data_IF_973118697799
#
_entry.id   IF_973118697799
#
_cell.length_a   1.000
_cell.length_b   1.000
_cell.length_c   1.000
_cell.angle_alpha   90.00
_cell.angle_beta   90.00
_cell.angle_gamma   90.00
#
_symmetry.space_group_name_H-M   'P 1'
#
loop_
_entity.id
_entity.type
_entity.pdbx_description
1 polymer ?
#
# COMPACT_ATOMS: atom_id res chain seq x y z
N UNK A 1 -1.42 13.44 27.70
CA UNK A 1 -2.40 13.98 26.79
C UNK A 1 -1.97 12.83 25.28
N UNK A 2 -3.11 12.86 24.71
CA UNK A 2 -3.40 12.16 23.57
C UNK A 2 -3.12 13.38 21.94
N UNK A 3 -2.41 13.41 20.80
CA UNK A 3 -2.49 14.39 19.90
C UNK A 3 -2.89 13.42 18.91
N UNK A 4 -3.68 13.73 17.55
CA UNK A 4 -3.78 13.10 16.11
C UNK A 4 -2.84 14.34 15.69
N UNK A 5 -1.85 13.57 15.07
CA UNK A 5 -0.90 14.53 13.65
C UNK A 5 -0.82 13.84 12.46
N UNK A 6 -0.50 14.93 11.31
CA UNK A 6 0.16 14.44 10.08
C UNK A 6 0.83 12.99 9.88
N UNK A 7 0.50 12.14 9.05
CA UNK A 7 1.60 11.02 8.94
C UNK A 7 2.75 10.96 9.22
N UNK A 8 3.76 12.58 8.63
CA UNK A 8 5.17 12.11 8.56
C UNK A 8 5.46 14.21 8.99
N UNK A 9 6.06 14.22 9.43
CA UNK A 9 6.79 15.35 9.99
C UNK A 9 6.97 16.29 9.41
N UNK A 10 7.43 16.09 7.95
CA UNK A 10 6.76 17.51 7.17
C UNK A 10 6.19 17.54 7.19
N UNK A 11 4.74 16.55 6.90
CA UNK A 11 3.83 17.21 6.69
C UNK A 11 2.71 18.45 8.31
N UNK A 12 3.33 17.96 9.42
CA UNK A 12 3.41 18.06 10.79
C UNK A 12 3.55 19.71 10.35
N UNK A 13 5.31 20.04 10.13
CA UNK A 13 5.75 21.28 10.11
C UNK A 13 4.93 22.10 9.40
N UNK A 14 4.42 21.62 7.96
CA UNK A 14 3.73 22.21 6.98
C UNK A 14 2.56 22.74 7.65
N UNK A 15 2.45 22.33 8.54
CA UNK A 15 0.79 22.66 9.23
C UNK A 15 0.81 23.44 10.87
N UNK A 16 2.07 23.48 11.07
CA UNK A 16 2.17 24.44 12.27
C UNK A 16 2.19 23.29 13.79
N UNK A 17 2.72 21.73 13.74
CA UNK A 17 3.02 20.84 14.80
C UNK A 17 4.17 20.95 15.23
N UNK A 18 4.60 21.38 16.40
CA UNK A 18 6.03 21.49 16.36
C UNK A 18 6.04 20.10 17.45
N UNK A 19 6.14 18.77 16.91
CA UNK A 19 6.39 17.85 17.37
C UNK A 19 7.43 17.19 18.29
N UNK A 20 8.82 17.33 17.81
CA UNK A 20 10.07 17.56 19.03
C UNK A 20 9.56 18.28 19.74
N UNK A 21 9.27 19.79 20.15
CA UNK A 21 9.26 20.31 21.00
C UNK A 21 8.00 20.00 22.30
N UNK A 22 6.87 19.44 21.99
CA UNK A 22 5.87 18.64 22.39
C UNK A 22 6.53 17.45 23.35
N UNK A 23 7.30 16.74 22.47
CA UNK A 23 7.85 15.54 23.06
C UNK A 23 8.75 15.82 24.40
N UNK A 24 9.61 16.95 24.08
CA UNK A 24 10.65 17.61 24.74
C UNK A 24 10.26 18.24 25.90
N UNK A 25 9.05 18.95 26.10
CA UNK A 25 8.58 19.51 27.09
C UNK A 25 7.40 18.40 28.10
N UNK A 26 6.80 17.51 27.34
CA UNK A 26 6.09 17.17 28.40
C UNK A 26 5.14 16.82 28.09
N UNK A 27 4.85 17.29 27.08
CA UNK A 27 3.31 17.43 26.53
C UNK A 27 2.34 16.63 26.15
N UNK A 28 3.11 15.58 25.49
CA UNK A 28 2.30 14.80 24.95
C UNK A 28 2.55 13.12 25.13
N UNK A 29 1.58 12.32 25.16
CA UNK A 29 2.04 10.79 25.98
C UNK A 29 2.14 9.71 24.77
N UNK A 30 0.97 10.46 23.79
CA UNK A 30 0.46 9.28 22.70
C UNK A 30 0.56 10.64 21.42
N UNK A 31 1.29 9.70 20.62
CA UNK A 31 1.24 10.26 19.25
C UNK A 31 0.75 9.61 18.01
N UNK A 32 -0.58 10.16 17.57
CA UNK A 32 -1.55 9.45 16.25
C UNK A 32 -1.18 9.62 15.45
N UNK A 33 -0.10 9.25 14.07
CA UNK A 33 0.02 9.66 13.05
C UNK A 33 -0.85 9.15 12.11
N UNK A 34 -1.76 10.11 11.60
CA UNK A 34 -3.00 9.57 10.53
C UNK A 34 -2.88 10.15 8.93
N UNK A 35 -3.85 9.89 8.29
CA UNK A 35 -4.21 10.74 6.87
C UNK A 35 -5.13 11.67 8.03
N UNK A 36 -5.58 12.61 6.94
CA UNK A 36 -6.65 13.88 6.96
C UNK A 36 -7.90 13.43 6.20
N UNK A 37 -7.89 12.60 5.30
CA UNK A 37 -8.89 12.49 4.58
C UNK A 37 -9.46 11.11 4.73
N UNK A 38 -8.42 10.13 4.28
CA UNK A 38 -8.50 9.00 4.24
C UNK A 38 -7.26 7.95 5.03
N UNK A 39 -7.13 6.96 5.25
CA UNK A 39 -5.96 6.37 6.12
C UNK A 39 -4.56 6.38 5.37
N UNK A 40 -3.57 7.14 5.77
CA UNK A 40 -2.11 6.85 5.10
C UNK A 40 -1.35 5.45 5.66
N UNK A 41 -1.10 4.60 4.37
CA UNK A 41 -0.81 3.25 4.86
C UNK A 41 0.90 3.28 5.01
N UNK A 42 1.01 4.43 4.63
CA UNK A 42 2.66 4.83 4.93
C UNK A 42 3.11 5.94 5.60
N UNK A 43 2.22 5.95 6.88
CA UNK A 43 2.60 6.48 8.08
C UNK A 43 4.09 6.68 8.37
N UNK A 44 4.89 7.76 8.80
CA UNK A 44 6.02 7.35 9.47
C UNK A 44 6.56 7.30 10.68
N UNK A 45 6.13 6.56 11.20
CA UNK A 45 5.77 5.57 12.59
C UNK A 45 7.89 4.87 13.11
N UNK A 46 8.04 4.41 12.24
CA UNK A 46 9.46 4.27 12.39
C UNK A 46 9.90 5.27 13.02
N UNK A 47 9.88 6.66 12.04
CA UNK A 47 10.67 8.53 12.10
C UNK A 47 9.88 8.47 13.79
N UNK A 48 8.43 8.33 13.85
CA UNK A 48 8.21 8.91 15.31
C UNK A 48 8.63 8.02 16.56
N UNK A 49 9.19 6.94 16.33
CA UNK A 49 9.00 6.07 17.22
C UNK A 49 10.52 6.45 17.74
N UNK A 50 11.50 6.19 16.46
CA UNK A 50 12.79 6.83 16.85
C UNK A 50 12.95 8.02 17.94
N UNK A 51 12.00 9.44 17.16
CA UNK A 51 11.84 10.34 18.15
C UNK A 51 11.95 10.39 19.40
N UNK A 52 10.51 9.23 19.64
CA UNK A 52 10.30 8.76 20.98
C UNK A 52 11.24 8.57 22.11
N UNK A 53 12.37 7.82 21.46
CA UNK A 53 13.50 6.41 22.31
C UNK A 53 13.79 8.10 23.75
N UNK A 54 13.93 7.14 25.01
CA UNK A 54 13.88 7.38 26.26
C UNK A 54 13.19 8.37 26.59
N UNK A 55 12.00 8.70 26.01
CA UNK A 55 10.50 8.93 26.89
C UNK A 55 9.55 8.46 27.23
N UNK A 56 8.49 8.41 28.10
CA UNK A 56 7.65 7.52 27.99
C UNK A 56 6.31 7.93 26.44
N UNK A 57 6.68 8.36 25.71
CA UNK A 57 5.90 8.78 24.88
C UNK A 57 5.74 7.77 23.42
N UNK A 58 4.01 7.26 23.29
CA UNK A 58 3.77 5.91 22.55
C UNK A 58 3.12 6.33 21.36
N UNK A 59 3.77 5.31 20.24
CA UNK A 59 3.30 5.94 18.95
C UNK A 59 1.76 5.08 18.70
N UNK A 60 1.06 5.41 18.18
CA UNK A 60 -0.18 4.39 17.84
C UNK A 60 -0.77 5.01 16.64
N UNK A 61 -0.75 4.52 15.62
CA UNK A 61 -0.88 4.88 13.76
C UNK A 61 -2.50 4.73 13.93
N UNK A 62 -2.92 5.52 12.83
CA UNK A 62 -4.39 5.93 12.83
C UNK A 62 -5.07 5.18 11.26
N UNK A 63 -6.39 4.46 11.22
CA UNK A 63 -6.63 3.98 10.41
C UNK A 63 -8.03 5.01 10.45
N UNK A 64 -8.43 5.33 8.99
CA UNK A 64 -9.49 5.93 9.26
C UNK A 64 -10.63 4.94 8.39
N UNK A 65 -11.47 5.66 7.75
CA UNK A 65 -13.36 5.22 7.28
C UNK A 65 -12.82 4.18 5.94
N UNK A 66 -11.67 4.45 5.37
CA UNK A 66 -11.29 3.76 3.89
C UNK A 66 -9.97 4.14 3.74
N UNK A 67 -9.39 3.48 2.92
CA UNK A 67 -7.82 3.21 2.49
C UNK A 67 -8.14 3.96 1.00
N UNK A 68 -7.94 5.22 0.47
CA UNK A 68 -8.10 6.21 -0.50
C UNK A 68 -7.01 5.09 -1.76
N UNK A 69 -7.54 5.54 -3.07
CA UNK A 69 -6.57 5.02 -4.52
C UNK A 69 -6.32 3.60 -4.50
N UNK A 70 -6.99 2.38 -4.11
CA UNK A 70 -6.91 1.09 -3.67
C UNK A 70 -7.99 0.32 -4.99
N UNK A 71 -6.82 -0.14 -5.91
CA UNK A 71 -7.61 -0.59 -6.77
C UNK A 71 -8.31 -1.56 -6.77
N UNK A 72 -9.15 -2.32 -8.19
CA UNK A 72 -9.76 -3.03 -7.92
C UNK A 72 -8.85 -4.41 -8.03
N UNK A 73 -8.46 -5.65 -7.24
CA UNK A 73 -7.34 -6.62 -7.26
C UNK A 73 -8.41 -8.22 -7.85
N UNK A 74 -7.73 -9.03 -7.83
CA UNK A 74 -8.26 -10.64 -8.05
C UNK A 74 -9.18 -10.81 -6.63
N UNK A 75 -9.14 -9.89 -5.69
CA UNK A 75 -9.46 -10.21 -4.05
C UNK A 75 -11.45 -9.25 -4.38
N UNK A 76 -12.35 -9.60 -3.77
CA UNK A 76 -13.22 -8.83 -3.59
C UNK A 76 -12.96 -7.41 -2.87
N UNK A 77 -13.37 -6.31 -2.78
CA UNK A 77 -13.41 -4.94 -2.07
C UNK A 77 -12.79 -5.28 -0.89
N UNK A 78 -13.94 -6.44 0.00
CA UNK A 78 -14.03 -6.42 1.51
C UNK A 78 -12.44 -7.16 1.90
N UNK A 79 -12.40 -8.08 1.37
CA UNK A 79 -11.41 -9.06 1.58
C UNK A 79 -10.16 -8.41 1.51
N UNK A 80 -9.91 -7.68 -0.06
CA UNK A 80 -8.98 -6.57 -0.16
C UNK A 80 -8.87 -5.46 0.74
N UNK A 81 -9.84 -4.73 1.29
CA UNK A 81 -9.12 -3.83 2.41
C UNK A 81 -8.80 -4.49 3.78
N UNK A 82 -9.23 -5.69 4.13
CA UNK A 82 -9.11 -6.67 5.06
C UNK A 82 -7.50 -7.02 5.18
N UNK A 83 -7.32 -7.11 4.00
CA UNK A 83 -5.45 -7.57 4.37
C UNK A 83 -4.89 -6.46 3.48
N UNK A 84 -4.99 -5.54 3.03
CA UNK A 84 -4.50 -4.22 3.48
C UNK A 84 -4.47 -3.74 4.72
N UNK A 85 -5.42 -3.71 5.47
CA UNK A 85 -5.40 -3.39 6.48
C UNK A 85 -4.35 -4.13 7.66
N UNK A 86 -4.28 -5.68 7.75
CA UNK A 86 -2.90 -5.96 8.16
C UNK A 86 -1.88 -5.99 7.92
N UNK A 87 -1.63 -5.73 6.33
CA UNK A 87 -0.49 -5.77 6.22
C UNK A 87 -0.10 -3.81 6.46
N UNK A 88 -0.66 -3.17 6.20
CA UNK A 88 -0.46 -2.44 6.98
C UNK A 88 0.09 -2.39 9.03
N UNK A 89 -0.84 -3.33 9.42
CA UNK A 89 -0.79 -2.85 10.85
C UNK A 89 0.58 -3.79 11.47
N UNK A 90 0.57 -4.64 10.59
CA UNK A 90 2.22 -5.44 10.58
C UNK A 90 3.43 -4.65 10.39
N UNK A 91 3.15 -3.66 9.38
CA UNK A 91 4.58 -3.01 9.38
C UNK A 91 4.62 -1.75 10.48
N UNK A 92 3.46 -1.37 10.73
CA UNK A 92 2.94 -0.75 12.03
C UNK A 92 3.86 -1.01 13.34
N UNK A 93 3.59 -1.72 13.41
CA UNK A 93 3.99 -3.35 14.76
C UNK A 93 5.65 -3.10 14.64
N UNK A 94 6.22 -3.46 13.19
CA UNK A 94 7.30 -3.46 12.85
C UNK A 94 8.26 -2.27 12.79
N UNK A 95 7.43 -1.21 12.92
CA UNK A 95 8.33 -0.65 13.18
C UNK A 95 7.90 0.72 14.50
N UNK A 96 7.84 -0.41 15.42
CA UNK A 96 7.69 -0.36 17.21
C UNK A 96 6.48 0.44 17.41
N UNK A 97 5.16 0.53 17.03
CA UNK A 97 4.12 0.97 17.15
C UNK A 97 3.68 -0.22 18.49
N UNK A 98 2.99 0.87 19.16
CA UNK A 98 2.52 0.36 20.97
C UNK A 98 0.89 -0.29 20.33
N UNK A 99 0.12 -0.19 19.00
CA UNK A 99 -1.47 -0.09 18.98
C UNK A 99 -1.49 1.06 17.86
N UNK A 100 -3.28 0.05 17.32
CA UNK A 100 -3.72 1.03 15.99
C UNK A 100 -4.47 1.61 16.73
N UNK A 101 -4.55 3.37 16.28
CA UNK A 101 -5.82 3.66 16.65
C UNK A 101 -6.87 4.08 15.30
N UNK A 102 -8.22 3.62 15.94
CA UNK A 102 -9.13 3.42 14.75
C UNK A 102 -10.12 4.56 14.46
N UNK A 103 -9.95 5.57 13.57
CA UNK A 103 -11.17 6.53 13.26
C UNK A 103 -12.15 6.44 12.30
N UNK A 104 -13.13 6.58 12.45
CA UNK A 104 -14.37 6.55 11.17
C UNK A 104 -15.03 4.66 11.16
N UNK A 105 -14.50 3.90 12.17
CA UNK A 105 -14.64 2.35 11.76
C UNK A 105 -15.83 2.48 12.53
N UNK A 106 -16.89 3.09 12.50
CA UNK A 106 -18.49 3.22 13.16
C UNK A 106 -18.48 1.38 13.16
N UNK A 107 -19.47 1.51 14.37
CA UNK A 107 -19.53 -0.15 14.93
C UNK A 107 -20.71 -0.79 14.38
N UNK A 108 -20.84 -0.81 13.51
CA UNK A 108 -21.65 -2.29 12.75
C UNK A 108 -21.23 -3.12 13.10
N UNK A 109 -21.82 -4.67 13.31
CA UNK A 109 -21.10 -5.74 13.64
C UNK A 109 -20.60 -6.54 12.54
N UNK A 110 -21.04 -6.13 11.26
CA UNK A 110 -20.53 -7.04 10.29
C UNK A 110 -19.29 -6.19 9.16
N UNK A 111 -18.88 -5.07 9.77
CA UNK A 111 -19.15 -4.50 8.41
C UNK A 111 -16.97 -4.25 8.99
N UNK A 112 -16.69 -4.30 10.03
CA UNK A 112 -15.45 -4.34 10.56
C UNK A 112 -14.79 -5.16 11.33
N UNK A 113 -15.74 -6.24 11.76
CA UNK A 113 -15.47 -7.03 13.25
C UNK A 113 -14.13 -7.86 13.08
N UNK A 114 -14.07 -7.90 11.72
CA UNK A 114 -12.82 -9.30 11.62
C UNK A 114 -11.39 -8.60 11.78
N UNK A 115 -11.00 -7.40 10.99
CA UNK A 115 -10.04 -6.46 11.30
C UNK A 115 -9.94 -5.89 12.83
N UNK A 116 -10.83 -5.46 13.59
CA UNK A 116 -11.34 -5.09 14.65
C UNK A 116 -10.60 -6.07 15.66
N UNK A 117 -10.62 -7.48 15.37
CA UNK A 117 -10.17 -8.47 16.32
C UNK A 117 -8.66 -8.98 16.26
N UNK A 118 -8.62 -8.52 14.85
CA UNK A 118 -6.70 -8.83 14.69
C UNK A 118 -5.82 -7.85 14.55
N UNK A 119 -6.21 -6.63 14.33
CA UNK A 119 -5.08 -5.54 14.79
C UNK A 119 -4.59 -4.70 15.60
N UNK A 120 -5.40 -5.55 16.76
CA UNK A 120 -4.46 -5.00 18.14
C UNK A 120 -3.64 -5.37 18.80
N UNK A 121 -2.60 -6.79 18.63
CA UNK A 121 -1.44 -6.94 18.75
C UNK A 121 -0.64 -7.74 17.16
N UNK A 122 0.79 -8.23 17.34
CA UNK A 122 1.55 -8.98 16.90
C UNK A 122 0.55 -10.35 16.74
N UNK A 123 0.57 -10.89 17.35
CA UNK A 123 0.03 -11.94 17.44
C UNK A 123 -1.21 -12.43 17.16
N UNK A 124 -2.27 -11.29 17.11
CA UNK A 124 -3.56 -11.62 16.47
C UNK A 124 -3.43 -11.52 14.98
N UNK A 125 -2.47 -11.25 14.35
CA UNK A 125 -1.64 -10.57 13.15
C UNK A 125 -1.46 -11.90 12.23
N UNK A 126 -0.48 -12.34 12.75
CA UNK A 126 0.22 -13.76 12.66
C UNK A 126 -1.12 -14.52 11.87
N UNK A 127 -0.49 -15.06 11.16
CA UNK A 127 -1.42 -16.54 9.93
C UNK A 127 -2.70 -15.30 9.44
N UNK A 128 -2.67 -14.45 9.22
CA UNK A 128 -3.60 -13.88 8.41
C UNK A 128 -2.64 -13.35 7.39
N UNK A 129 -4.30 -13.27 5.93
CA UNK A 129 -3.75 -13.12 5.13
C UNK A 129 -3.44 -11.62 4.66
N UNK A 130 -2.04 -11.18 3.96
CA UNK A 130 -2.08 -9.34 4.34
C UNK A 130 -1.74 -9.26 2.59
N UNK A 131 -2.00 -7.74 2.28
CA UNK A 131 -1.26 -7.26 1.49
C UNK A 131 -0.26 -6.22 2.25
N UNK A 132 1.23 -6.39 1.19
CA UNK A 132 2.14 -5.34 1.51
C UNK A 132 2.07 -4.48 0.55
N UNK A 133 1.45 -3.49 0.07
CA UNK A 133 1.33 -2.67 -1.09
C UNK A 133 1.98 -1.13 -1.30
N UNK A 134 2.65 -0.94 -2.07
CA UNK A 134 3.66 0.25 -2.46
C UNK A 134 2.89 1.14 -1.52
N UNK A 135 3.77 2.33 -1.36
CA UNK A 135 3.17 4.05 -1.30
C UNK A 135 2.38 4.03 -2.41
N UNK A 136 1.09 3.82 -2.52
CA UNK A 136 -0.71 5.08 -2.96
C UNK A 136 0.11 6.23 -3.60
N UNK A 137 0.03 7.17 -4.46
CA UNK A 137 -0.24 8.73 -3.98
C UNK A 137 -1.61 9.01 -4.88
N UNK A 138 -2.46 8.90 -3.75
CA UNK A 138 -4.03 9.55 -4.48
C UNK A 138 -4.60 11.03 -4.46
N UNK A 139 -4.64 11.52 -5.70
CA UNK A 139 -5.09 12.75 -5.63
C UNK A 139 -6.84 12.79 -6.45
N UNK A 140 -7.54 13.20 -5.76
CA UNK A 140 -8.38 13.41 -6.23
C UNK A 140 -8.91 14.65 -6.64
N UNK A 141 -9.10 14.91 -8.16
CA UNK A 141 -9.19 16.42 -8.79
C UNK A 141 -10.20 17.08 -8.48
N UNK A 142 -11.74 16.48 -8.68
CA UNK A 142 -12.64 16.88 -9.04
C UNK A 142 -13.43 16.25 -7.95
N UNK A 143 -14.64 17.18 -8.26
CA UNK A 143 -16.09 16.77 -6.81
C UNK A 143 -16.22 17.49 -5.98
N UNK A 144 -16.94 16.95 -4.58
CA UNK A 144 -16.89 18.07 -3.78
C UNK A 144 -15.71 17.48 -2.90
N UNK A 145 -15.45 16.19 -2.37
CA UNK A 145 -13.98 15.86 -1.79
C UNK A 145 -12.35 16.46 -2.56
N UNK A 146 -12.42 17.19 -3.98
CA UNK A 146 -11.09 17.43 -4.23
C UNK A 146 -10.54 18.16 -3.48
N UNK A 147 -9.23 16.99 -3.43
CA UNK A 147 -7.69 18.12 -2.73
C UNK A 147 -7.96 17.90 -1.46
N UNK A 148 -8.79 17.05 -1.02
CA UNK A 148 -9.09 16.59 0.44
C UNK A 148 -7.82 15.63 1.06
N UNK A 149 -7.04 14.88 -0.14
CA UNK A 149 -6.58 13.58 0.14
C UNK A 149 -4.97 14.25 0.21
N UNK A 150 -4.72 15.59 -0.71
CA UNK A 150 -3.43 16.29 -0.90
C UNK A 150 -2.36 16.41 0.10
N UNK A 151 -2.93 16.19 1.67
CA UNK A 151 -1.91 16.42 2.22
C UNK A 151 -1.85 14.74 3.36
N UNK A 152 -2.79 14.21 2.99
CA UNK A 152 -2.34 12.71 3.39
C UNK A 152 -0.85 12.31 2.72
N UNK A 153 -0.91 12.42 1.83
CA UNK A 153 0.70 12.06 1.44
C UNK A 153 1.28 12.92 0.11
N UNK A 154 2.33 13.77 0.49
CA UNK A 154 3.28 14.11 -0.41
C UNK A 154 3.64 13.85 -1.62
N UNK A 155 4.21 12.49 -0.81
CA UNK A 155 5.19 11.52 -1.81
C UNK A 155 4.42 9.86 -2.30
N UNK A 156 4.37 9.46 -3.32
CA UNK A 156 3.74 7.99 -3.22
C UNK A 156 5.06 7.85 -5.08
N UNK A 157 5.06 6.05 -4.91
CA UNK A 157 6.21 5.59 -6.01
C UNK A 157 5.01 5.09 -6.67
N UNK A 158 3.69 4.86 -6.84
CA UNK A 158 2.70 4.27 -7.93
C UNK A 158 1.70 5.91 -7.87
N UNK A 159 1.01 6.16 -8.47
CA UNK A 159 0.86 5.49 -10.03
C UNK A 159 1.91 6.02 -10.87
N UNK A 160 3.08 5.90 -11.53
CA UNK A 160 3.75 6.73 -12.32
C UNK A 160 3.72 5.95 -13.82
N UNK A 161 4.03 6.49 -14.55
CA UNK A 161 3.95 6.47 -15.84
C UNK A 161 5.66 5.50 -16.49
N UNK A 162 5.73 4.49 -17.14
CA UNK A 162 6.92 4.26 -16.82
C UNK A 162 7.19 4.82 -18.70
N UNK A 163 8.60 4.72 -19.06
CA UNK A 163 9.20 5.27 -20.33
C UNK A 163 10.01 4.35 -20.23
N UNK A 164 10.55 4.79 -21.56
CA UNK A 164 11.17 3.90 -22.11
C UNK A 164 12.78 5.08 -22.11
N UNK A 165 13.90 4.24 -21.62
CA UNK A 165 14.85 5.48 -21.46
C UNK A 165 16.23 4.76 -22.70
N UNK A 166 16.89 5.69 -22.86
CA UNK A 166 18.40 5.44 -23.30
C UNK A 166 19.13 4.17 -22.47
N UNK A 167 18.82 4.49 -21.05
CA UNK A 167 20.26 3.87 -19.90
C UNK A 167 19.11 2.42 -19.52
N UNK A 168 18.08 2.27 -20.41
CA UNK A 168 17.49 1.00 -20.08
C UNK A 168 17.08 0.79 -18.22
N UNK A 169 17.13 2.25 -18.00
CA UNK A 169 16.28 2.43 -16.48
C UNK A 169 14.85 2.42 -16.31
N UNK A 170 14.93 2.39 -15.18
CA UNK A 170 13.09 2.51 -14.49
C UNK A 170 12.89 2.43 -13.07
N UNK A 171 12.00 3.27 -12.78
CA UNK A 171 11.42 3.51 -11.24
C UNK A 171 11.94 1.93 -10.50
N UNK A 172 12.29 2.13 -9.46
CA UNK A 172 12.40 1.54 -7.96
C UNK A 172 11.59 1.59 -7.31
N UNK A 173 10.32 0.68 -6.63
CA UNK A 173 9.10 0.66 -6.05
C UNK A 173 9.90 0.24 -4.14
N UNK A 174 9.54 0.50 -3.28
CA UNK A 174 9.66 -0.01 -2.02
C UNK A 174 8.99 -0.86 -1.43
N UNK A 175 8.94 -2.03 -0.88
CA UNK A 175 7.67 -2.77 -0.12
C UNK A 175 8.28 -3.03 1.15
N UNK A 176 7.64 -3.39 2.38
CA UNK A 176 7.97 -3.40 4.02
C UNK A 176 6.88 -4.65 4.03
N UNK A 177 7.60 -6.10 3.83
CA UNK A 177 6.87 -7.38 4.63
C UNK A 177 7.23 -7.00 6.44
N UNK A 178 6.35 -7.35 7.14
CA UNK A 178 6.90 -7.51 8.41
C UNK A 178 6.78 -8.97 9.00
N UNK A 179 5.68 -10.07 8.06
CA UNK A 179 5.49 -11.43 8.86
C UNK A 179 7.45 -12.01 8.86
N UNK A 180 7.38 -13.02 9.26
CA UNK A 180 8.27 -13.99 9.87
C UNK A 180 7.75 -15.02 8.73
N UNK A 181 8.68 -15.60 8.03
CA UNK A 181 8.11 -16.79 7.01
C UNK A 181 8.53 -18.11 7.70
N UNK A 182 9.53 -18.08 8.46
CA UNK A 182 10.51 -18.94 9.17
C UNK A 182 9.51 -19.68 10.54
N UNK A 183 9.08 -18.50 10.76
CA UNK A 183 8.17 -18.68 12.12
C UNK A 183 7.10 -19.12 11.49
N UNK A 184 5.82 -18.51 10.20
CA UNK A 184 4.78 -18.89 10.40
C UNK A 184 4.96 -19.05 8.67
N UNK A 185 5.11 -20.22 7.98
CA UNK A 185 5.19 -20.44 6.72
C UNK A 185 3.61 -19.96 6.10
N UNK A 186 3.70 -19.19 5.18
CA UNK A 186 2.59 -19.30 4.26
C UNK A 186 2.21 -20.18 3.08
N UNK A 187 1.10 -20.33 2.88
CA UNK A 187 1.02 -21.34 1.69
C UNK A 187 1.30 -20.56 0.30
N UNK A 188 0.77 -18.87 -0.25
CA UNK A 188 1.84 -18.73 -1.34
C UNK A 188 1.95 -17.13 -0.62
N UNK A 189 3.16 -16.81 -1.29
CA UNK A 189 3.49 -15.72 -1.56
C UNK A 189 3.92 -15.65 -2.78
N UNK A 190 2.82 -14.02 -3.57
CA UNK A 190 3.20 -13.50 -4.65
C UNK A 190 3.20 -12.25 -4.93
N UNK A 191 4.00 -11.56 -5.70
CA UNK A 191 4.57 -10.26 -6.06
C UNK A 191 3.61 -10.23 -7.05
N UNK A 192 3.16 -8.95 -7.38
CA UNK A 192 2.05 -8.48 -8.18
C UNK A 192 2.07 -7.10 -8.47
N UNK A 193 1.76 -6.40 -10.10
CA UNK A 193 2.29 -5.52 -10.58
C UNK A 193 1.03 -5.23 -11.48
N UNK A 194 0.26 -3.79 -10.79
CA UNK A 194 -0.73 -3.66 -11.67
C UNK A 194 -0.71 -2.22 -13.01
N UNK A 195 -0.61 -3.04 -14.51
CA UNK A 195 -0.30 -1.87 -15.47
C UNK A 195 -1.74 -1.15 -16.05
N UNK A 196 -1.66 -0.09 -16.10
CA UNK A 196 -3.07 0.90 -16.79
C UNK A 196 -2.47 1.17 -18.25
N UNK A 197 -3.27 0.72 -19.17
CA UNK A 197 -2.66 1.00 -20.77
C UNK A 197 -1.84 0.17 -21.30
N UNK A 198 -2.03 -1.15 -20.91
CA UNK A 198 -1.04 -2.57 -21.31
C UNK A 198 -1.87 -2.29 -22.38
N UNK A 199 -1.11 -3.11 -23.39
CA UNK A 199 -1.14 -4.10 -24.64
C UNK A 199 -0.15 -5.02 -25.17
N UNK A 200 -1.14 -5.76 -26.07
CA UNK A 200 -0.27 -6.41 -26.20
C UNK A 200 1.30 -6.27 -27.21
N UNK A 201 2.40 -6.63 -27.10
CA UNK A 201 3.76 -6.06 -27.35
C UNK A 201 4.12 -5.10 -26.60
N UNK A 202 4.24 -4.69 -25.90
CA UNK A 202 4.66 -3.76 -24.19
C UNK A 202 5.56 -4.94 -24.00
N UNK A 203 6.97 -4.30 -23.86
CA UNK A 203 7.91 -5.29 -23.20
C UNK A 203 8.37 -5.10 -21.75
N UNK A 204 8.48 -5.31 -20.71
CA UNK A 204 8.89 -5.08 -19.09
C UNK A 204 10.08 -5.94 -18.81
N UNK A 205 11.10 -5.61 -18.37
CA UNK A 205 12.03 -5.89 -17.34
C UNK A 205 11.66 -5.38 -15.84
N UNK A 206 11.76 -6.70 -14.85
CA UNK A 206 11.03 -6.59 -13.49
C UNK A 206 12.13 -6.82 -13.02
N UNK A 207 12.83 -6.36 -11.89
CA UNK A 207 13.96 -7.18 -10.77
C UNK A 207 13.08 -7.20 -9.13
N UNK A 208 13.13 -8.00 -8.60
CA UNK A 208 12.91 -8.08 -7.45
C UNK A 208 14.39 -8.36 -6.71
N UNK A 209 14.34 -7.41 -5.99
CA UNK A 209 16.12 -7.59 -5.45
C UNK A 209 16.88 -7.66 -5.72
N UNK A 210 17.28 -7.02 -6.94
CA UNK A 210 18.28 -6.99 -8.40
C UNK A 210 18.01 -8.65 -8.42
N UNK A 211 17.21 -9.35 -8.59
CA UNK A 211 16.53 -10.37 -9.29
C UNK A 211 15.94 -10.63 -10.89
N UNK A 212 16.19 -10.86 -11.79
CA UNK A 212 15.24 -10.78 -13.02
C UNK A 212 14.28 -11.68 -12.98
N UNK A 213 12.94 -11.28 -13.18
CA UNK A 213 11.89 -11.68 -12.87
C UNK A 213 11.26 -12.49 -14.31
N UNK A 214 11.18 -13.75 -14.49
CA UNK A 214 10.76 -14.33 -15.67
C UNK A 214 9.39 -15.32 -15.22
N UNK A 215 8.70 -15.45 -16.52
CA UNK A 215 7.53 -16.43 -16.30
C UNK A 215 6.23 -15.95 -15.60
N UNK A 216 5.82 -14.21 -15.62
CA UNK A 216 5.04 -13.76 -15.30
C UNK A 216 3.52 -14.40 -16.03
N UNK A 217 2.67 -14.50 -15.21
CA UNK A 217 1.46 -14.92 -15.29
C UNK A 217 0.22 -13.55 -15.49
N UNK A 218 -0.16 -13.37 -16.72
CA UNK A 218 -0.43 -11.79 -16.85
C UNK A 218 -2.40 -12.01 -17.02
N UNK A 219 -2.68 -11.30 -15.98
CA UNK A 219 -4.32 -11.87 -15.49
C UNK A 219 -4.80 -9.93 -16.33
N UNK A 220 -5.82 -10.30 -17.29
CA UNK A 220 -6.38 -9.32 -17.62
C UNK A 220 -7.40 -9.14 -16.80
N UNK A 221 -7.48 -7.47 -16.54
CA UNK A 221 -8.57 -7.24 -15.54
C UNK A 221 -10.06 -7.23 -16.37
N UNK A 222 -11.29 -7.28 -16.18
CA UNK A 222 -12.30 -7.16 -16.36
C UNK A 222 -13.35 -5.99 -16.54
N UNK A 223 -13.57 -5.32 -17.97
CA UNK A 223 -13.70 -3.87 -17.90
C UNK A 223 -15.29 -4.47 -17.13
N UNK A 224 -16.12 -3.18 -16.37
CA UNK A 224 -16.86 -3.24 -15.82
C UNK A 224 -17.76 -2.62 -16.56
N UNK A 225 -18.67 -2.54 -17.53
CA UNK A 225 -19.71 -2.62 -17.81
C UNK A 225 -20.57 -1.91 -17.05
N UNK A 226 -20.78 -0.43 -16.97
CA UNK A 226 -21.24 0.45 -15.79
C UNK A 226 -23.12 0.45 -16.47
N UNK A 227 -23.47 -0.40 -17.27
CA UNK A 227 -25.04 -0.67 -17.60
C UNK A 227 -25.20 -2.08 -18.14
N UNK A 228 -24.23 -2.72 -17.34
CA UNK A 228 -24.97 -4.60 -17.52
C UNK A 228 -25.28 -5.01 -18.63
N UNK A 229 -25.26 -4.81 -19.95
CA UNK A 229 -26.32 -5.41 -20.72
C UNK A 229 -25.67 -7.10 -20.46
N UNK A 230 -26.48 -7.88 -20.15
CA UNK A 230 -26.38 -8.88 -19.80
C UNK A 230 -25.23 -10.32 -20.36
N UNK A 231 -25.08 -11.16 -20.08
CA UNK A 231 -25.14 -12.28 -20.73
C UNK A 231 -23.63 -12.61 -21.84
N UNK A 232 -23.90 -12.08 -22.71
CA UNK A 232 -23.21 -12.19 -23.92
C UNK A 232 -21.61 -11.31 -23.30
N UNK A 233 -20.61 -11.80 -22.46
CA UNK A 233 -19.66 -10.82 -21.75
C UNK A 233 -18.35 -11.78 -23.25
N UNK A 234 -18.61 -11.09 -24.58
CA UNK A 234 -17.64 -11.69 -25.50
C UNK A 234 -16.81 -10.28 -25.27
N UNK A 235 -15.68 -10.08 -25.13
CA UNK A 235 -14.74 -9.42 -25.05
C UNK A 235 -14.68 -8.23 -23.74
N UNK A 236 -15.36 -8.72 -22.49
CA UNK A 236 -14.86 -7.42 -21.60
C UNK A 236 -13.93 -7.45 -20.73
N UNK A 237 -12.71 -6.91 -21.69
CA UNK A 237 -11.17 -7.12 -21.21
C UNK A 237 -10.42 -5.63 -21.11
N UNK A 238 -10.28 -4.97 -19.94
CA UNK A 238 -9.62 -3.46 -20.04
C UNK A 238 -8.33 -3.45 -20.13
N UNK A 239 -8.14 -2.27 -20.48
CA UNK A 239 -6.33 -1.98 -20.75
C UNK A 239 -5.54 -2.11 -19.41
N UNK A 240 -6.18 -2.80 -17.91
CA UNK A 240 -5.45 -2.85 -17.45
C UNK A 240 -5.24 -4.35 -16.99
N UNK A 241 -3.70 -4.61 -16.74
CA UNK A 241 -3.42 -5.64 -16.05
C UNK A 241 -2.87 -6.08 -14.66
N UNK A 242 -2.71 -7.46 -14.56
CA UNK A 242 -2.31 -7.41 -13.24
C UNK A 242 -0.93 -8.83 -13.25
N UNK A 243 0.30 -8.13 -13.72
CA UNK A 243 1.48 -9.06 -14.08
C UNK A 243 1.91 -9.79 -12.39
N UNK A 244 1.91 -11.04 -12.05
CA UNK A 244 1.86 -11.51 -11.25
C UNK A 244 3.18 -12.86 -11.22
N UNK A 245 3.83 -12.93 -9.92
CA UNK A 245 4.87 -13.81 -9.60
C UNK A 245 4.74 -14.50 -8.51
N UNK A 246 4.73 -15.58 -8.53
CA UNK A 246 4.71 -16.95 -7.27
C UNK A 246 6.37 -16.37 -7.22
N UNK A 247 6.57 -16.41 -5.82
CA UNK A 247 7.54 -16.33 -5.01
C UNK A 247 8.08 -17.81 -3.87
N UNK A 248 9.06 -18.18 -3.63
CA UNK A 248 9.65 -19.15 -2.69
C UNK A 248 9.35 -17.64 -1.48
N UNK A 249 8.57 -18.53 0.20
CA UNK A 249 8.81 -17.70 1.21
C UNK A 249 9.82 -17.25 1.34
N UNK A 250 11.50 -17.85 1.43
CA UNK A 250 12.60 -17.95 2.10
C UNK A 250 13.05 -16.82 1.25
N UNK A 251 12.82 -16.43 -0.20
CA UNK A 251 13.03 -15.06 -0.99
C UNK A 251 12.43 -13.84 -0.59
N UNK A 252 11.67 -13.72 0.29
CA UNK A 252 11.23 -12.41 1.03
C UNK A 252 11.09 -12.44 1.94
N UNK A 253 12.33 -12.54 2.95
CA UNK A 253 12.45 -12.43 4.64
C UNK A 253 11.82 -10.88 4.87
N UNK A 254 11.39 -11.31 6.28
CA UNK A 254 11.05 -9.67 6.80
C UNK A 254 11.94 -8.36 6.62
N UNK A 255 11.12 -7.84 6.10
CA UNK A 255 11.89 -5.65 5.82
C UNK A 255 11.71 -5.54 4.53
N UNK A 256 12.59 -4.98 3.99
CA UNK A 256 12.65 -4.31 2.66
C UNK A 256 13.06 -4.60 1.72
N UNK A 257 12.36 -4.85 1.01
CA UNK A 257 12.26 -4.90 -0.76
C UNK A 257 12.27 -3.88 -1.73
N UNK A 258 13.03 -4.10 -2.93
CA UNK A 258 13.06 -3.33 -4.17
C UNK A 258 12.12 -4.03 -5.23
N UNK A 259 11.70 -3.56 -5.80
CA UNK A 259 10.52 -3.77 -7.19
C UNK A 259 10.96 -2.76 -8.20
N UNK A 260 12.19 -3.53 -8.94
CA UNK A 260 12.82 -2.28 -10.06
C UNK A 260 11.81 -2.65 -11.67
N UNK A 261 11.17 -1.57 -12.20
CA UNK A 261 10.06 -2.20 -13.39
C UNK A 261 10.84 -1.10 -14.42
N UNK A 262 11.55 -1.42 -15.23
CA UNK A 262 12.18 -1.12 -16.82
C UNK A 262 11.12 -1.28 -17.98
N UNK A 263 10.68 -0.46 -18.35
CA UNK A 263 9.91 -0.11 -20.10
C UNK A 263 10.84 -0.32 -21.15
N UNK A 264 11.50 -1.36 -21.31
CA UNK A 264 12.13 -1.82 -22.44
C UNK A 264 11.58 -1.50 -24.08
N UNK A 265 10.41 -1.85 -24.30
CA UNK A 265 9.25 -1.97 -25.50
C UNK A 265 8.49 -0.87 -25.01
N UNK A 266 7.91 -0.17 -25.68
CA UNK A 266 6.40 0.80 -25.21
C UNK A 266 5.78 0.52 -27.16
N UNK A 267 4.61 -0.41 -27.50
CA UNK A 267 3.84 -0.70 -28.27
C UNK A 267 3.43 0.80 -29.03
N UNK A 268 4.14 0.66 -30.43
CA UNK A 268 4.34 1.87 -30.72
C UNK A 268 2.97 2.34 -31.63
N UNK A 269 2.15 1.35 -31.79
CA UNK A 269 0.77 2.70 -32.06
C UNK A 269 -0.32 3.18 -31.19
N UNK A 270 0.37 3.07 -29.35
CA UNK A 270 -0.05 3.42 -28.54
C UNK A 270 0.82 4.59 -28.03
N UNK A 271 -0.03 6.10 -28.11
CA UNK A 271 0.42 7.07 -28.20
C UNK A 271 0.34 7.47 -26.17
N UNK A 272 -0.46 6.83 -25.60
CA UNK A 272 -0.41 6.74 -24.06
C UNK A 272 0.92 6.18 -23.35
N UNK A 273 1.22 6.57 -22.17
CA UNK A 273 2.10 6.18 -21.46
C UNK A 273 1.73 4.48 -20.77
N UNK A 274 2.30 3.84 -20.87
CA UNK A 274 2.01 2.53 -19.78
C UNK A 274 2.25 3.26 -18.61
N UNK A 275 1.19 2.63 -17.59
CA UNK A 275 1.23 3.31 -15.85
C UNK A 275 1.79 2.35 -15.02
N UNK A 276 3.00 2.28 -13.96
CA UNK A 276 2.65 1.56 -13.04
C UNK A 276 1.66 1.53 -12.19
N UNK A 277 0.59 1.17 -12.12
CA UNK A 277 -0.64 1.87 -11.00
C UNK A 277 -0.31 0.86 -9.16
N UNK A 278 0.26 -0.11 -9.28
CA UNK A 278 0.37 -0.61 -8.05
C UNK A 278 1.54 -1.81 -7.83
N UNK A 279 1.92 -2.00 -7.25
CA UNK A 279 3.13 -3.10 -6.81
C UNK A 279 2.69 -3.40 -5.27
N UNK A 280 2.37 -4.71 -5.14
CA UNK A 280 2.26 -5.46 -3.85
C UNK A 280 2.56 -6.81 -4.35
N UNK A 281 2.92 -6.84 -2.62
CA UNK A 281 3.27 -8.76 -2.00
C UNK A 281 1.94 -9.11 -1.35
N UNK A 282 1.42 -10.12 -1.86
CA UNK A 282 0.26 -11.32 -1.26
C UNK A 282 0.44 -12.35 -0.36
N UNK A 283 0.43 -12.03 0.83
CA UNK A 283 0.73 -13.53 1.58
C UNK A 283 -0.49 -13.80 1.89
N UNK A 284 -0.76 -15.89 1.82
CA UNK A 284 -1.61 -15.95 2.21
C UNK A 284 -1.49 -17.21 2.95
N UNK A 285 -2.12 -17.28 3.48
CA UNK A 285 -1.69 -18.49 4.86
C UNK A 285 -2.87 -19.83 4.81
#
# INVERSE_FOLDING_TARGET
MAVRIAGSLEMCRRIGYDIPTWIEEGLVDILIPAGNAGTDPDAKVAELVEMCQGTDVVVYPGFDGGLPGVPSGPEDTKTRDFMSVRGISSKHYRAGAKGMYLFNWHAGRDTRREPMTQVGSVETLRKTDKIYAATNRYILNEGDWRGAYRRDRILGEVPVPLKSTMTQDGPTIHLVTADDFELDTPTAVQLRLRLSEWVRGDELKILFNGKEMTDADIAYCVAVDPHQLGASAVGSFGPDVWVRFDLDAKDVPAGEHEVKVVLIKRHPQVASDLVLTDVELVVTY
#
